data_IF_779572746006
#
_entry.id   IF_779572746006
#
_cell.length_a   1.000
_cell.length_b   1.000
_cell.length_c   1.000
_cell.angle_alpha   90.00
_cell.angle_beta   90.00
_cell.angle_gamma   90.00
#
_symmetry.space_group_name_H-M   'P 1'
#
loop_
_entity.id
_entity.type
_entity.pdbx_description
1 polymer ?
#
# COMPACT_ATOMS: atom_id res chain seq x y z
N UNK A 1 23.12 19.92 44.87
CA UNK A 1 22.82 20.21 43.66
C UNK A 1 21.63 19.17 43.05
N UNK A 2 20.24 19.23 42.40
CA UNK A 2 19.44 18.55 42.13
C UNK A 2 19.33 18.39 40.80
N UNK A 3 19.27 16.98 40.48
CA UNK A 3 19.61 16.73 38.55
C UNK A 3 17.94 16.91 38.87
N UNK A 4 17.66 17.45 36.79
CA UNK A 4 16.32 17.59 36.34
C UNK A 4 15.67 16.40 36.37
N UNK A 5 14.74 15.49 36.64
CA UNK A 5 13.84 14.82 36.27
C UNK A 5 13.50 14.05 35.02
N UNK A 6 13.84 13.44 34.28
CA UNK A 6 13.06 12.86 32.87
C UNK A 6 11.87 12.34 33.14
N UNK A 7 10.26 13.60 33.32
CA UNK A 7 8.56 12.60 33.62
C UNK A 7 8.68 12.11 32.06
N UNK A 8 8.20 11.16 32.06
CA UNK A 8 7.32 10.59 30.31
C UNK A 8 6.07 11.52 30.84
N UNK A 9 5.71 12.02 29.89
CA UNK A 9 4.62 12.90 29.97
C UNK A 9 3.22 11.98 29.99
N UNK A 10 2.21 12.22 31.05
CA UNK A 10 1.39 11.29 31.15
C UNK A 10 0.27 10.84 30.39
N UNK A 11 0.44 11.80 28.77
CA UNK A 11 -0.27 11.19 28.22
C UNK A 11 0.10 10.06 26.67
N UNK A 12 1.61 9.89 27.13
CA UNK A 12 2.40 9.22 26.27
C UNK A 12 2.21 7.96 27.37
N UNK A 13 2.10 8.18 28.42
CA UNK A 13 1.03 6.28 29.01
C UNK A 13 0.16 6.06 28.64
N UNK A 14 -0.91 6.99 28.42
CA UNK A 14 -2.31 6.55 28.14
C UNK A 14 -2.56 5.82 26.88
N UNK A 15 -1.25 6.99 26.37
CA UNK A 15 -1.41 5.79 24.56
C UNK A 15 -0.45 4.36 24.90
N UNK A 16 0.53 4.28 25.35
CA UNK A 16 1.33 3.06 25.27
C UNK A 16 0.44 2.07 26.14
N UNK A 17 -0.62 2.67 27.15
CA UNK A 17 -1.57 1.39 27.62
C UNK A 17 -2.43 1.24 26.82
N UNK A 18 -3.28 1.88 26.09
CA UNK A 18 -4.27 1.40 24.93
C UNK A 18 -3.91 1.26 24.33
N UNK A 19 -2.37 1.48 23.31
CA UNK A 19 -1.65 0.71 22.23
C UNK A 19 -1.46 -0.68 22.76
N UNK A 20 -1.39 -1.13 24.02
CA UNK A 20 -0.19 -2.53 24.37
C UNK A 20 -2.06 -3.30 24.53
N UNK A 21 -3.10 -2.81 24.79
CA UNK A 21 -4.60 -3.70 24.68
C UNK A 21 -5.02 -4.10 23.66
N UNK A 22 -4.80 -2.81 22.41
CA UNK A 22 -4.84 -2.99 21.24
C UNK A 22 -4.01 -3.96 20.35
N UNK A 23 -2.55 -3.99 20.43
CA UNK A 23 -1.72 -4.84 19.73
C UNK A 23 -1.59 -6.00 20.50
N UNK A 24 -2.24 -6.43 21.90
CA UNK A 24 -2.34 -8.02 22.53
C UNK A 24 -3.59 -8.53 22.32
N UNK A 25 -4.30 -7.75 21.23
CA UNK A 25 -5.42 -8.41 21.02
C UNK A 25 -6.73 -8.17 22.06
N UNK A 26 -6.69 -7.78 23.07
CA UNK A 26 -7.71 -7.49 24.11
C UNK A 26 -8.70 -6.38 23.83
N UNK A 27 -7.94 -5.62 22.80
CA UNK A 27 -9.02 -4.94 22.40
C UNK A 27 -8.95 -4.81 20.92
N UNK A 28 -10.04 -5.64 20.09
CA UNK A 28 -9.98 -5.93 18.55
C UNK A 28 -10.27 -4.86 18.14
N UNK A 29 -10.48 -4.60 16.42
CA UNK A 29 -10.83 -4.04 15.24
C UNK A 29 -12.34 -3.68 15.82
N UNK A 30 -12.91 -2.33 15.80
CA UNK A 30 -14.71 -2.43 15.96
C UNK A 30 -14.64 -2.48 17.47
N UNK A 31 -13.97 -2.77 18.56
CA UNK A 31 -14.18 -2.74 19.81
C UNK A 31 -14.21 -1.23 20.26
N UNK A 32 -15.07 -0.86 21.23
CA UNK A 32 -15.67 0.77 21.95
C UNK A 32 -14.64 0.70 22.77
N UNK A 33 -14.21 2.07 22.80
CA UNK A 33 -13.17 2.65 24.13
C UNK A 33 -14.39 2.93 25.32
N UNK A 34 -13.96 2.81 26.54
CA UNK A 34 -14.17 3.73 27.19
C UNK A 34 -14.85 5.07 26.93
N UNK A 35 -15.14 6.00 27.48
CA UNK A 35 -15.10 7.27 27.50
C UNK A 35 -14.05 8.07 28.05
N UNK A 36 -13.33 9.12 28.04
CA UNK A 36 -12.47 10.06 28.27
C UNK A 36 -13.19 10.09 29.90
N UNK A 37 -14.24 10.12 30.23
CA UNK A 37 -14.17 10.23 32.07
C UNK A 37 -14.09 8.94 32.20
N UNK A 38 -14.69 7.99 32.08
CA UNK A 38 -14.21 6.07 32.72
C UNK A 38 -12.35 6.43 32.66
N UNK A 39 -11.80 6.24 31.71
CA UNK A 39 -10.30 6.37 31.25
C UNK A 39 -9.65 7.05 31.94
N UNK A 40 -10.30 8.23 32.14
CA UNK A 40 -9.67 9.44 33.43
C UNK A 40 -9.79 8.92 34.65
N UNK A 41 -10.73 8.10 34.97
CA UNK A 41 -10.99 7.13 36.41
C UNK A 41 -10.08 5.96 36.56
N UNK A 42 -10.07 5.34 35.37
CA UNK A 42 -9.12 4.32 35.64
C UNK A 42 -8.01 4.49 35.69
N UNK A 43 -7.61 5.52 34.64
CA UNK A 43 -6.18 5.97 34.86
C UNK A 43 -5.30 6.93 35.99
N UNK A 44 -6.65 7.49 36.61
CA UNK A 44 -6.32 8.69 37.92
C UNK A 44 -5.70 9.43 37.24
N UNK A 45 -6.09 9.57 35.86
CA UNK A 45 -5.35 11.13 35.46
C UNK A 45 -6.62 12.11 35.14
N UNK A 46 -6.06 13.50 34.52
CA UNK A 46 -7.26 14.42 34.21
C UNK A 46 -7.63 14.00 32.22
N UNK A 47 -9.39 14.14 32.49
CA UNK A 47 -9.71 14.00 31.32
C UNK A 47 -8.94 14.78 30.36
N UNK A 48 -7.86 15.91 30.26
CA UNK A 48 -7.34 16.85 29.57
C UNK A 48 -6.19 15.69 29.30
N UNK A 49 -5.74 15.55 29.77
CA UNK A 49 -4.64 13.99 29.87
C UNK A 49 -4.36 13.16 28.84
N UNK A 50 -5.85 12.29 29.38
CA UNK A 50 -6.70 11.56 28.52
C UNK A 50 -7.12 11.99 27.08
N UNK A 51 -7.49 12.87 27.13
CA UNK A 51 -7.78 13.53 25.38
C UNK A 51 -6.39 13.50 24.74
N UNK A 52 -5.69 14.14 25.24
CA UNK A 52 -4.39 14.17 24.38
C UNK A 52 -3.81 13.29 23.59
N UNK A 53 -3.88 11.95 24.77
CA UNK A 53 -3.84 10.49 24.82
C UNK A 53 -4.19 9.86 23.41
N UNK A 54 -5.44 9.80 23.37
CA UNK A 54 -6.69 9.65 22.84
C UNK A 54 -6.72 10.24 21.21
N UNK A 55 -5.37 11.80 21.17
CA UNK A 55 -5.81 12.36 20.09
C UNK A 55 -4.72 11.90 18.96
N UNK A 56 -3.46 11.75 20.04
CA UNK A 56 -2.68 10.86 19.66
C UNK A 56 -2.49 9.49 18.83
N UNK A 57 -3.71 8.80 19.29
CA UNK A 57 -3.66 7.41 18.99
C UNK A 57 -4.66 7.47 17.58
N UNK A 58 -5.53 8.23 17.49
CA UNK A 58 -6.67 8.92 16.37
C UNK A 58 -5.46 9.70 15.33
N UNK A 59 -5.18 10.62 15.34
CA UNK A 59 -4.04 10.75 14.43
C UNK A 59 -3.13 9.36 13.96
N UNK A 60 -2.47 8.65 14.84
CA UNK A 60 -1.69 7.60 14.56
C UNK A 60 -2.90 6.11 13.60
N UNK A 61 -4.26 6.59 13.67
CA UNK A 61 -5.09 5.37 12.66
C UNK A 61 -5.29 4.15 13.87
N UNK A 62 -4.90 3.78 15.02
CA UNK A 62 -5.25 3.04 16.15
C UNK A 62 -6.40 3.12 16.53
N UNK A 63 -7.31 4.43 16.67
CA UNK A 63 -8.86 4.72 16.75
C UNK A 63 -9.09 5.42 16.50
N UNK A 64 -10.60 5.42 15.69
CA UNK A 64 -11.53 6.43 15.47
C UNK A 64 -12.86 6.97 15.57
N UNK A 65 -13.27 8.08 15.48
CA UNK A 65 -14.90 8.53 15.79
C UNK A 65 -16.00 7.81 14.62
N UNK A 66 -16.97 7.37 14.61
CA UNK A 66 -18.09 7.36 14.17
C UNK A 66 -18.96 8.31 14.55
N UNK A 67 -20.10 8.77 13.64
CA UNK A 67 -21.08 9.65 13.88
C UNK A 67 -21.57 9.92 14.96
N UNK A 68 -21.29 10.43 15.91
CA UNK A 68 -21.28 11.04 17.42
C UNK A 68 -20.49 10.76 18.62
N UNK A 69 -19.55 10.56 18.66
CA UNK A 69 -18.85 10.77 20.01
C UNK A 69 -17.97 9.90 20.21
N UNK A 70 -18.15 8.18 20.07
CA UNK A 70 -17.70 7.37 20.60
C UNK A 70 -16.38 7.25 19.95
N UNK A 71 -15.08 6.50 20.58
CA UNK A 71 -13.76 6.11 19.80
C UNK A 71 -14.50 4.77 19.87
N UNK A 72 -13.78 4.54 18.68
CA UNK A 72 -13.48 2.53 18.67
C UNK A 72 -12.22 1.99 18.14
N UNK A 73 -11.87 0.93 17.99
CA UNK A 73 -10.53 0.15 17.35
C UNK A 73 -10.65 0.31 16.23
N UNK A 74 -9.83 0.96 15.48
CA UNK A 74 -9.35 0.87 13.80
C UNK A 74 -8.60 0.21 13.67
N UNK A 75 -8.22 -1.12 12.44
CA UNK A 75 -7.51 -1.18 11.96
C UNK A 75 -7.21 -0.50 10.59
N UNK A 76 -5.86 0.15 11.36
CA UNK A 76 -5.34 0.87 9.83
C UNK A 76 -5.23 0.11 8.54
N UNK A 77 -5.90 0.94 7.61
CA UNK A 77 -5.50 0.36 6.13
C UNK A 77 -4.53 0.52 5.59
N UNK A 78 -3.49 -0.38 4.69
CA UNK A 78 -2.40 -0.10 4.22
C UNK A 78 -2.79 1.28 3.50
N UNK A 79 -3.39 1.56 2.83
CA UNK A 79 -3.99 2.81 2.12
C UNK A 79 -3.72 4.55 3.14
N UNK A 80 -4.17 3.70 4.29
CA UNK A 80 -3.41 5.28 5.84
C UNK A 80 -2.15 5.06 5.87
N UNK A 81 -2.01 3.86 5.60
CA UNK A 81 -0.06 3.68 6.32
C UNK A 81 0.55 4.12 5.29
N UNK A 82 0.45 3.72 3.75
CA UNK A 82 1.61 3.89 3.02
C UNK A 82 1.98 5.52 2.61
N UNK A 83 1.14 6.59 2.91
CA UNK A 83 1.76 8.09 3.20
C UNK A 83 2.78 8.47 3.65
N UNK A 84 3.02 7.95 4.95
CA UNK A 84 4.19 7.67 5.63
C UNK A 84 5.46 7.14 5.20
N UNK A 85 5.15 6.36 5.25
CA UNK A 85 6.35 5.17 4.28
C UNK A 85 6.77 5.69 3.02
N UNK A 86 5.97 6.49 2.37
CA UNK A 86 6.07 6.86 1.26
C UNK A 86 7.48 8.18 1.08
N UNK A 87 6.69 9.37 2.25
CA UNK A 87 7.96 10.27 2.64
C UNK A 87 8.92 9.53 3.10
N UNK A 88 9.39 8.56 3.78
CA UNK A 88 10.44 8.47 4.41
C UNK A 88 11.40 7.63 3.27
N UNK A 89 10.57 7.08 2.37
CA UNK A 89 11.43 6.48 1.32
C UNK A 89 11.72 7.81 0.21
N UNK A 90 11.24 8.73 -0.17
CA UNK A 90 11.49 10.28 -0.73
C UNK A 90 12.39 10.65 -0.05
N UNK A 91 12.42 10.87 1.32
CA UNK A 91 13.64 11.31 2.04
C UNK A 91 14.75 10.65 2.24
N UNK A 92 14.86 9.02 1.96
CA UNK A 92 16.25 8.79 1.86
C UNK A 92 16.43 8.17 0.14
N UNK A 93 15.76 9.25 -1.20
CA UNK A 93 16.28 8.94 -1.67
C UNK A 93 16.22 8.08 -2.67
N UNK A 94 14.91 7.10 -2.28
CA UNK A 94 14.87 5.46 -2.57
C UNK A 94 15.02 5.80 -4.07
N UNK A 95 15.86 5.33 -5.45
CA UNK A 95 16.31 4.88 -6.28
C UNK A 95 15.17 3.94 -7.29
N UNK A 96 14.79 4.43 -8.46
CA UNK A 96 14.02 3.28 -9.62
C UNK A 96 14.46 1.95 -9.29
N UNK A 97 16.05 1.58 -9.38
CA UNK A 97 16.25 0.24 -9.28
C UNK A 97 15.91 -0.43 -7.67
N UNK A 98 16.17 0.59 -6.79
CA UNK A 98 15.79 0.05 -5.34
C UNK A 98 14.65 -0.48 -5.46
N UNK A 99 13.52 0.11 -6.26
CA UNK A 99 11.92 0.27 -6.09
C UNK A 99 11.90 -1.23 -7.03
N UNK A 100 12.53 -1.47 -8.06
CA UNK A 100 11.83 -2.23 -8.81
C UNK A 100 12.60 -3.95 -8.00
N UNK A 101 13.94 -3.61 -7.49
CA UNK A 101 14.71 -4.81 -7.33
C UNK A 101 13.45 -5.40 -6.01
N UNK A 102 12.58 -4.70 -5.08
CA UNK A 102 11.42 -5.02 -4.18
C UNK A 102 10.63 -5.63 -4.51
N UNK A 103 9.71 -4.74 -5.76
CA UNK A 103 8.93 -5.13 -6.32
C UNK A 103 9.02 -6.57 -7.49
N UNK A 104 10.65 -7.01 -7.81
CA UNK A 104 10.99 -8.42 -8.25
C UNK A 104 10.73 -9.15 -7.47
N UNK A 105 10.32 -9.10 -6.22
CA UNK A 105 10.70 -9.61 -5.22
C UNK A 105 8.71 -10.06 -4.73
N UNK A 106 8.19 -9.31 -4.76
CA UNK A 106 7.16 -9.11 -4.04
C UNK A 106 5.61 -9.72 -4.85
N UNK A 107 5.61 -8.80 -6.45
CA UNK A 107 4.64 -8.94 -7.29
C UNK A 107 4.61 -10.50 -8.07
N UNK A 108 5.68 -11.12 -7.96
CA UNK A 108 5.54 -12.31 -8.98
C UNK A 108 5.08 -13.54 -7.41
N UNK A 109 5.70 -13.02 -5.94
CA UNK A 109 4.77 -14.20 -5.20
C UNK A 109 3.50 -13.98 -5.09
N UNK A 110 3.32 -12.65 -4.77
CA UNK A 110 2.02 -12.17 -5.20
C UNK A 110 1.07 -12.85 -6.25
N UNK A 111 1.26 -13.11 -7.47
CA UNK A 111 1.02 -13.30 -8.61
C UNK A 111 0.86 -15.01 -8.09
N UNK A 112 1.70 -15.97 -8.10
CA UNK A 112 1.79 -17.11 -7.37
C UNK A 112 0.49 -17.43 -5.86
N UNK A 113 0.62 -16.67 -5.13
CA UNK A 113 -0.47 -16.98 -4.15
C UNK A 113 -1.47 -16.69 -5.08
N UNK A 114 -1.99 -15.64 -5.29
CA UNK A 114 -3.53 -15.43 -5.81
C UNK A 114 -4.28 -16.53 -7.09
N UNK A 115 -3.14 -17.16 -7.43
CA UNK A 115 -3.62 -18.20 -8.19
C UNK A 115 -4.07 -19.14 -7.89
N UNK A 116 -3.76 -19.64 -6.46
CA UNK A 116 -4.36 -20.21 -5.48
C UNK A 116 -5.32 -20.23 -4.79
N UNK A 117 -6.34 -18.70 -4.57
CA UNK A 117 -6.91 -18.06 -4.01
C UNK A 117 -8.18 -17.33 -4.51
N UNK A 118 -7.94 -17.69 -5.88
CA UNK A 118 -8.54 -16.59 -6.57
C UNK A 118 -9.90 -17.30 -6.89
N UNK A 119 -10.88 -16.68 -7.13
CA UNK A 119 -12.69 -16.86 -7.29
C UNK A 119 -13.05 -16.11 -7.67
N UNK A 120 -14.17 -16.73 -9.01
CA UNK A 120 -14.76 -16.42 -9.79
C UNK A 120 -14.71 -14.80 -9.97
N UNK A 121 -15.25 -14.46 -8.53
CA UNK A 121 -15.94 -13.04 -8.68
C UNK A 121 -15.05 -11.81 -8.51
N UNK A 122 -13.66 -12.12 -8.07
CA UNK A 122 -12.42 -11.22 -8.03
C UNK A 122 -12.07 -11.82 -9.85
N UNK A 123 -12.06 -12.87 -10.87
CA UNK A 123 -11.32 -12.60 -11.85
C UNK A 123 -12.16 -11.71 -13.02
N UNK A 124 -14.36 -11.62 -12.27
CA UNK A 124 -14.34 -10.83 -12.87
C UNK A 124 -14.21 -9.47 -12.88
N UNK A 125 -13.13 -8.64 -11.63
CA UNK A 125 -12.64 -7.71 -11.04
C UNK A 125 -11.34 -7.42 -12.29
N UNK A 126 -10.48 -8.41 -12.23
CA UNK A 126 -9.51 -8.31 -12.70
C UNK A 126 -9.82 -7.89 -14.60
N UNK A 127 -10.81 -9.11 -15.21
CA UNK A 127 -10.90 -8.89 -16.30
C UNK A 127 -11.70 -7.84 -16.62
N UNK A 128 -12.60 -7.07 -15.52
CA UNK A 128 -12.97 -5.29 -15.84
C UNK A 128 -11.71 -4.42 -16.31
N UNK A 129 -10.74 -4.71 -15.25
CA UNK A 129 -9.52 -3.97 -15.31
C UNK A 129 -9.10 -3.85 -16.31
N UNK A 130 -8.69 -4.74 -16.87
CA UNK A 130 -8.13 -5.30 -17.92
C UNK A 130 -8.89 -4.46 -19.46
N UNK A 131 -10.02 -4.79 -19.09
CA UNK A 131 -11.25 -4.06 -20.60
C UNK A 131 -10.97 -2.84 -20.32
N UNK A 132 -11.06 -1.77 -19.07
CA UNK A 132 -11.06 -0.42 -18.68
C UNK A 132 -9.56 0.11 -19.42
N UNK A 133 -8.64 -0.75 -19.44
CA UNK A 133 -7.23 -0.55 -20.27
C UNK A 133 -7.00 -0.39 -21.40
N UNK A 134 -7.60 -1.44 -21.88
CA UNK A 134 -7.78 -1.92 -23.60
C UNK A 134 -8.51 -0.47 -23.82
N UNK A 135 -9.80 -0.03 -23.16
CA UNK A 135 -11.13 1.01 -23.73
C UNK A 135 -9.72 2.47 -23.55
N UNK A 136 -9.33 2.32 -22.60
CA UNK A 136 -7.92 3.70 -22.08
C UNK A 136 -7.18 3.84 -23.16
N UNK A 137 -6.46 2.89 -23.46
CA UNK A 137 -5.63 2.81 -24.67
C UNK A 137 -5.91 2.98 -26.14
N UNK A 138 -7.09 2.30 -26.28
CA UNK A 138 -7.50 2.98 -27.68
C UNK A 138 -7.74 4.41 -28.03
N UNK A 139 -8.34 4.69 -26.71
CA UNK A 139 -9.04 5.95 -26.43
C UNK A 139 -7.72 7.36 -26.32
N UNK A 140 -6.20 6.72 -26.69
CA UNK A 140 -5.06 7.91 -26.17
C UNK A 140 -4.79 8.26 -24.84
N UNK A 141 -5.96 7.76 -24.14
CA UNK A 141 -5.74 8.15 -22.28
C UNK A 141 -4.53 6.77 -21.68
N UNK A 142 -3.85 7.51 -20.46
CA UNK A 142 -3.29 6.84 -19.86
C UNK A 142 -4.09 5.43 -19.03
N UNK A 143 -3.04 4.37 -19.07
CA UNK A 143 -3.60 3.02 -18.10
C UNK A 143 -2.69 3.22 -17.07
N UNK A 144 -1.62 4.09 -16.27
CA UNK A 144 -1.17 4.00 -15.16
C UNK A 144 -2.15 3.81 -14.07
N UNK A 145 -3.17 4.48 -13.53
CA UNK A 145 -3.69 4.48 -12.51
C UNK A 145 -4.80 2.73 -12.80
N UNK A 146 -5.02 2.30 -13.58
CA UNK A 146 -5.21 1.01 -13.62
C UNK A 146 -4.73 0.25 -13.84
N UNK A 147 -3.24 0.15 -13.88
CA UNK A 147 -1.93 -0.90 -13.84
C UNK A 147 -1.93 -0.81 -12.44
N UNK A 148 -1.89 0.32 -11.28
CA UNK A 148 -1.81 0.21 -10.09
C UNK A 148 -3.05 -0.36 -9.79
N UNK A 149 -4.03 -0.10 -9.81
CA UNK A 149 -4.93 -1.16 -9.71
C UNK A 149 -4.77 -2.37 -9.84
N UNK A 150 -4.63 -3.19 -10.76
CA UNK A 150 -4.26 -4.73 -10.92
C UNK A 150 -3.68 -5.11 -10.36
N UNK A 151 -2.26 -4.36 -10.13
CA UNK A 151 -1.06 -4.66 -8.85
C UNK A 151 -2.09 -4.80 -7.88
N UNK A 152 -2.58 -3.97 -7.10
CA UNK A 152 -3.54 -4.15 -6.16
C UNK A 152 -4.59 -5.07 -5.86
N UNK A 153 -5.02 -5.46 -6.86
CA UNK A 153 -6.08 -6.29 -6.67
C UNK A 153 -5.49 -8.01 -6.40
N UNK A 154 -4.64 -8.32 -7.51
CA UNK A 154 -3.75 -9.18 -7.26
C UNK A 154 -3.62 -9.37 -5.90
N UNK A 155 -2.38 -8.53 -5.41
CA UNK A 155 -2.18 -8.44 -3.85
C UNK A 155 -3.10 -8.58 -3.02
N UNK A 156 -4.27 -8.73 -2.93
CA UNK A 156 -5.69 -8.35 -2.20
C UNK A 156 -5.85 -9.98 -1.86
N UNK A 157 -5.94 -10.15 -3.35
CA UNK A 157 -6.36 -12.01 -3.85
C UNK A 157 -5.19 -12.65 -3.14
N UNK A 158 -4.54 -12.47 -3.31
CA UNK A 158 -2.73 -12.91 -2.54
C UNK A 158 -3.20 -13.67 -0.81
N UNK A 159 -3.82 -12.75 -0.35
CA UNK A 159 -4.65 -12.56 0.92
C UNK A 159 -3.40 -12.67 2.07
N UNK A 160 -2.25 -12.13 1.82
CA UNK A 160 -1.22 -12.39 2.44
C UNK A 160 -0.64 -10.43 2.85
N UNK A 161 -1.63 -10.40 4.08
CA UNK A 161 -1.63 -9.04 4.42
C UNK A 161 -0.61 -8.36 5.04
N UNK A 162 0.79 -8.64 5.41
CA UNK A 162 2.04 -7.88 5.33
C UNK A 162 2.72 -7.77 3.59
N UNK A 163 2.44 -8.95 3.06
CA UNK A 163 2.81 -8.27 1.60
C UNK A 163 1.87 -7.07 1.05
N UNK A 164 0.91 -7.49 1.67
CA UNK A 164 -0.19 -5.95 1.18
C UNK A 164 0.06 -4.87 1.47
N UNK A 165 0.53 -4.62 3.12
CA UNK A 165 1.26 -3.32 3.69
C UNK A 165 2.66 -3.02 3.10
N UNK A 166 3.60 -4.25 2.83
CA UNK A 166 4.75 -3.79 2.11
C UNK A 166 5.30 -3.29 0.78
N UNK A 167 4.01 -4.10 0.20
CA UNK A 167 3.89 -3.26 -1.70
C UNK A 167 3.54 -1.84 -1.53
N UNK A 168 2.46 -1.72 -0.92
CA UNK A 168 1.69 -0.23 -1.30
C UNK A 168 2.85 1.11 -1.58
N UNK A 169 3.33 1.47 -0.86
CA UNK A 169 4.27 2.60 -0.77
C UNK A 169 5.47 2.41 -1.86
N UNK A 170 5.50 1.12 -1.85
CA UNK A 170 6.45 1.02 -3.58
C UNK A 170 5.58 0.96 -4.55
N UNK A 171 4.79 0.59 -4.80
CA UNK A 171 3.45 0.88 -5.80
C UNK A 171 3.58 2.62 -5.91
N UNK A 172 2.49 3.13 -5.31
CA UNK A 172 2.79 4.47 -5.17
C UNK A 172 3.74 5.47 -5.87
N UNK A 173 5.31 4.92 -5.61
CA UNK A 173 6.57 5.23 -6.07
C UNK A 173 6.64 5.14 -7.92
N UNK A 174 5.76 4.26 -8.20
CA UNK A 174 6.18 3.46 -9.64
C UNK A 174 5.48 4.83 -10.17
N UNK A 175 4.21 5.07 -9.63
CA UNK A 175 3.78 5.71 -10.37
C UNK A 175 3.76 7.22 -11.26
N UNK A 176 4.65 8.24 -10.48
CA UNK A 176 5.62 8.95 -11.39
C UNK A 176 6.59 8.79 -12.57
N UNK A 177 6.74 7.41 -12.10
CA UNK A 177 7.93 6.83 -13.06
C UNK A 177 7.38 5.83 -14.37
N UNK A 178 6.39 5.51 -13.78
CA UNK A 178 5.37 4.79 -15.43
C UNK A 178 4.94 5.92 -16.17
N UNK A 179 4.33 7.09 -15.49
CA UNK A 179 3.84 8.27 -16.47
C UNK A 179 5.34 8.85 -17.10
N UNK A 180 6.42 8.84 -16.71
CA UNK A 180 7.50 9.16 -17.55
C UNK A 180 7.93 8.27 -18.45
N UNK A 181 7.78 7.09 -17.97
CA UNK A 181 8.29 5.84 -19.20
C UNK A 181 7.35 5.95 -20.38
N UNK A 182 5.82 5.83 -20.43
CA UNK A 182 5.05 5.75 -21.11
C UNK A 182 5.07 7.44 -22.02
N UNK A 183 5.23 8.37 -21.28
CA UNK A 183 5.45 9.86 -22.16
C UNK A 183 6.33 9.55 -23.06
N UNK A 184 7.69 8.70 -22.84
CA UNK A 184 8.96 8.76 -23.83
C UNK A 184 8.49 8.41 -25.02
N UNK A 185 8.78 8.95 -26.10
CA UNK A 185 8.85 8.67 -27.75
C UNK A 185 9.39 7.51 -27.90
N UNK A 186 10.11 6.65 -27.62
CA UNK A 186 10.59 5.29 -27.47
C UNK A 186 9.35 4.08 -27.55
N UNK A 187 9.21 4.48 -25.70
CA UNK A 187 8.10 3.53 -25.42
C UNK A 187 6.79 3.97 -25.25
N UNK A 188 6.45 5.01 -25.44
CA UNK A 188 4.97 5.77 -25.71
C UNK A 188 3.85 4.44 -26.52
N UNK A 189 4.37 4.20 -27.46
CA UNK A 189 3.54 3.31 -28.40
C UNK A 189 3.40 1.97 -27.98
N UNK A 190 4.68 1.22 -27.58
CA UNK A 190 4.53 0.02 -27.46
C UNK A 190 4.41 -0.64 -26.18
N UNK A 191 5.39 0.42 -24.86
CA UNK A 191 4.71 -0.04 -23.63
C UNK A 191 3.69 -0.49 -23.17
N UNK A 192 2.55 0.26 -23.34
CA UNK A 192 1.46 0.44 -22.91
C UNK A 192 0.75 -0.94 -23.17
N UNK A 193 1.21 -0.88 -24.66
CA UNK A 193 0.07 -2.49 -25.03
C UNK A 193 1.07 -3.55 -24.69
N UNK A 194 2.58 -3.87 -24.68
CA UNK A 194 3.12 -4.76 -23.83
C UNK A 194 3.01 -5.12 -22.88
N UNK A 195 2.06 -4.13 -21.49
CA UNK A 195 1.98 -3.97 -20.37
C UNK A 195 0.38 -4.90 -20.34
N UNK A 196 -0.16 -4.15 -21.36
CA UNK A 196 -2.09 -4.72 -21.42
C UNK A 196 -1.65 -6.52 -21.34
N UNK A 197 -0.89 -7.08 -22.26
CA UNK A 197 -0.49 -8.33 -22.81
C UNK A 197 -0.28 -9.10 -21.48
N UNK A 198 0.77 -8.53 -21.29
CA UNK A 198 1.17 -9.38 -19.68
C UNK A 198 -0.08 -9.28 -18.71
N UNK A 199 -0.38 -8.26 -18.80
CA UNK A 199 -1.29 -8.39 -17.61
C UNK A 199 -3.09 -9.51 -18.07
N UNK A 200 -3.23 -9.80 -19.64
CA UNK A 200 -3.92 -10.75 -20.11
C UNK A 200 -3.67 -11.95 -20.08
N UNK A 201 -2.06 -12.66 -19.72
CA UNK A 201 -1.26 -13.78 -19.93
C UNK A 201 -1.42 -13.90 -18.11
N UNK A 202 -1.12 -12.78 -17.45
CA UNK A 202 -1.78 -12.67 -15.81
C UNK A 202 -2.45 -13.90 -15.29
N UNK A 203 -4.18 -12.78 -15.91
CA UNK A 203 -4.98 -13.25 -15.75
C UNK A 203 -5.71 -14.52 -16.27
N UNK A 204 -4.72 -15.20 -17.48
CA UNK A 204 -5.27 -16.43 -17.94
C UNK A 204 -4.50 -17.35 -16.95
N UNK A 205 -3.76 -17.57 -16.31
CA UNK A 205 -3.00 -17.96 -15.71
C UNK A 205 -3.16 -18.09 -13.99
N UNK A 206 -4.02 -16.99 -13.58
CA UNK A 206 -4.59 -16.73 -12.15
C UNK A 206 -5.59 -17.74 -12.56
N UNK A 207 -6.64 -17.41 -13.79
CA UNK A 207 -7.80 -18.34 -14.11
C UNK A 207 -7.43 -19.23 -13.80
N UNK A 208 -6.73 -19.86 -14.69
CA UNK A 208 -6.40 -21.55 -14.64
C UNK A 208 -5.76 -22.28 -13.07
N UNK A 209 -5.44 -21.55 -12.11
CA UNK A 209 -5.04 -22.02 -10.96
C UNK A 209 -3.10 -22.37 -11.15
N UNK A 210 -3.18 -21.88 -12.08
CA UNK A 210 -1.37 -21.83 -12.55
C UNK A 210 -0.31 -20.71 -12.10
N UNK A 211 0.12 -21.64 -10.34
CA UNK A 211 0.61 -20.51 -9.61
C UNK A 211 2.41 -20.21 -10.47
N UNK A 212 2.73 -21.30 -10.94
CA UNK A 212 3.93 -21.52 -11.83
C UNK A 212 3.72 -20.07 -13.00
N UNK A 213 2.93 -20.31 -13.85
CA UNK A 213 3.03 -19.41 -14.77
C UNK A 213 2.43 -17.80 -14.43
N UNK A 214 1.65 -17.96 -13.72
CA UNK A 214 1.24 -16.50 -13.05
C UNK A 214 2.64 -15.76 -12.41
N UNK A 215 3.56 -16.51 -11.51
CA UNK A 215 4.33 -15.90 -11.34
C UNK A 215 5.78 -15.30 -12.18
N UNK A 216 5.34 -16.64 -13.49
CA UNK A 216 6.67 -16.19 -14.83
C UNK A 216 5.96 -14.94 -15.54
N UNK A 217 5.13 -14.37 -15.73
CA UNK A 217 4.14 -13.82 -16.26
C UNK A 217 4.58 -12.27 -15.62
N UNK A 218 4.03 -12.52 -14.33
CA UNK A 218 4.13 -11.18 -13.21
C UNK A 218 6.03 -10.43 -13.29
N UNK A 219 6.69 -11.61 -13.12
CA UNK A 219 7.82 -11.51 -13.47
C UNK A 219 8.73 -10.86 -14.89
N UNK A 220 8.04 -11.51 -15.61
CA UNK A 220 8.32 -10.61 -17.09
C UNK A 220 7.85 -9.37 -17.34
N UNK A 221 6.47 -9.27 -16.84
CA UNK A 221 5.78 -8.22 -16.28
C UNK A 221 6.81 -6.90 -16.34
N UNK A 222 7.24 -7.26 -14.40
CA UNK A 222 8.02 -6.35 -13.80
C UNK A 222 9.54 -6.00 -14.43
N UNK A 223 10.05 -7.00 -15.00
CA UNK A 223 11.27 -6.96 -15.63
C UNK A 223 11.49 -5.95 -17.13
N UNK A 224 9.89 -6.19 -17.92
CA UNK A 224 9.87 -5.06 -19.08
C UNK A 224 9.49 -3.60 -18.80
N UNK A 225 9.83 -3.15 -17.37
CA UNK A 225 9.35 -1.90 -17.01
C UNK A 225 11.14 -0.91 -16.95
N UNK A 226 11.67 -2.27 -16.44
CA UNK A 226 13.35 -1.86 -15.99
C UNK A 226 13.88 -1.73 -17.33
N UNK A 227 13.85 -2.89 -18.24
CA UNK A 227 13.85 -2.82 -20.34
C UNK A 227 13.99 -1.54 -20.48
N UNK A 228 12.20 -1.26 -20.56
CA UNK A 228 11.34 0.30 -21.08
C UNK A 228 12.63 1.21 -20.36
N UNK A 229 13.12 1.64 -19.56
CA UNK A 229 13.98 2.53 -18.65
C UNK A 229 15.42 2.61 -19.07
N UNK A 230 16.09 1.58 -19.69
CA UNK A 230 16.83 1.08 -20.25
C UNK A 230 16.60 1.89 -21.99
N UNK A 231 15.99 1.60 -22.71
CA UNK A 231 15.47 1.83 -24.08
C UNK A 231 15.59 3.56 -24.02
N UNK A 232 14.56 3.65 -22.94
CA UNK A 232 15.04 5.07 -23.00
C UNK A 232 15.41 6.10 -22.39
N UNK A 233 16.71 5.09 -22.17
CA UNK A 233 17.84 5.88 -21.73
C UNK A 233 17.86 6.84 -19.96
N UNK A 234 17.19 6.38 -19.43
CA UNK A 234 17.08 6.90 -17.73
C UNK A 234 17.99 5.94 -17.17
N UNK A 235 18.55 6.45 -16.31
CA UNK A 235 19.06 6.36 -15.09
C UNK A 235 18.93 5.61 -14.05
N UNK A 236 18.81 4.49 -13.93
CA UNK A 236 17.94 3.77 -12.53
C UNK A 236 18.60 3.54 -11.26
N UNK A 237 19.73 4.24 -11.64
CA UNK A 237 20.05 5.03 -9.69
C UNK A 237 19.54 6.72 -9.60
N UNK A 238 18.67 7.20 -10.27
CA UNK A 238 17.98 8.43 -10.10
C UNK A 238 17.04 8.22 -9.15
N UNK A 239 16.97 9.33 -7.82
CA UNK A 239 16.33 8.73 -6.90
C UNK A 239 14.93 9.57 -7.83
N UNK A 240 13.55 8.68 -7.11
CA UNK A 240 12.23 8.95 -7.74
C UNK A 240 11.92 9.92 -6.80
N UNK A 241 10.94 10.77 -7.59
CA UNK A 241 10.00 12.12 -7.03
C UNK A 241 8.49 11.40 -6.58
N UNK A 242 8.80 11.98 -5.63
CA UNK A 242 6.61 11.42 -5.46
C UNK A 242 6.15 12.38 -5.99
N UNK A 243 5.26 11.99 -7.12
CA UNK A 243 4.34 12.69 -7.86
C UNK A 243 3.44 13.11 -6.94
N UNK A 244 2.66 14.34 -7.69
CA UNK A 244 1.59 15.13 -6.99
C UNK A 244 0.36 14.47 -7.49
N UNK A 245 -0.27 13.69 -6.05
CA UNK A 245 -1.89 12.87 -6.32
C UNK A 245 -2.35 13.57 -7.38
#
# INVERSE_FOLDING_TARGET
>A
MFERLEVVPAYKTVCEAIEREIVSGRLGPGDQLPTETELAEQFGLTRHTVREGLRILEQGGLVGREAGRRLFVKQPHYAELAPRALRALVMQRVTFIELWEVSMSLEPNAAARAATMIDPARIGELEGNLREMEEALDAGRSIVALDVAFHTLVAEIAANKALLLAREPISQLFYPALIKLFAHPRNRDNGPRRLVEAHRHIIAALKAGDSTEAESWMRRHIADFRRGYDVCGFDLNEPVEAGTP
#
